data_IF_642085450199
#
_entry.id   IF_642085450199
#
_cell.length_a   1.000
_cell.length_b   1.000
_cell.length_c   1.000
_cell.angle_alpha   90.00
_cell.angle_beta   90.00
_cell.angle_gamma   90.00
#
_symmetry.space_group_name_H-M   'P 1'
#
loop_
_entity.id
_entity.type
_entity.pdbx_description
1 polymer ?
#
# COMPACT_ATOMS: atom_id res chain seq x y z
N UNK A 1 -7.72 4.68 16.72
CA UNK A 1 -6.93 3.43 17.31
C UNK A 1 -7.62 3.02 18.33
N UNK A 2 -8.41 3.65 19.28
CA UNK A 2 -9.40 2.96 20.43
C UNK A 2 -9.95 2.04 19.86
N UNK A 3 -10.70 2.64 18.50
CA UNK A 3 -11.86 2.00 18.25
C UNK A 3 -11.51 0.17 17.50
N UNK A 4 -10.45 0.06 17.04
CA UNK A 4 -9.66 -0.98 16.83
C UNK A 4 -9.57 -2.39 17.86
N UNK A 5 -9.43 -1.53 18.94
CA UNK A 5 -8.86 -2.24 20.04
C UNK A 5 -10.55 -2.83 20.72
N UNK A 6 -11.57 -1.85 20.10
CA UNK A 6 -12.77 -2.38 20.88
C UNK A 6 -13.74 -3.21 19.83
N UNK A 7 -13.37 -3.15 18.74
CA UNK A 7 -13.85 -4.41 18.07
C UNK A 7 -13.12 -5.39 18.73
N UNK A 8 -11.67 -5.73 18.30
CA UNK A 8 -10.82 -6.67 18.49
C UNK A 8 -11.51 -7.17 20.40
N UNK A 9 -12.15 -6.43 20.70
CA UNK A 9 -12.59 -7.04 22.10
C UNK A 9 -13.60 -7.69 21.78
N UNK A 10 -14.73 -7.25 20.89
CA UNK A 10 -15.82 -8.29 20.71
C UNK A 10 -15.73 -8.80 19.68
N UNK A 11 -14.12 -9.46 19.43
CA UNK A 11 -14.22 -10.44 18.57
C UNK A 11 -14.17 -10.40 17.19
N UNK A 12 -14.14 -9.09 16.68
CA UNK A 12 -15.01 -8.53 15.27
C UNK A 12 -13.48 -8.07 14.87
N UNK A 13 -13.32 -8.72 13.36
CA UNK A 13 -11.77 -8.77 12.58
C UNK A 13 -12.18 -7.56 11.46
N UNK A 14 -10.32 -7.22 11.78
CA UNK A 14 -10.81 -5.88 11.47
C UNK A 14 -9.34 -5.52 10.38
N UNK A 15 -9.70 -4.93 8.98
CA UNK A 15 -9.03 -5.10 8.13
C UNK A 15 -8.81 -3.43 7.63
N UNK A 16 -7.58 -2.75 7.49
CA UNK A 16 -7.11 -2.00 7.12
C UNK A 16 -6.86 -1.82 6.05
N UNK A 17 -6.95 -0.27 5.25
CA UNK A 17 -6.72 0.27 4.22
C UNK A 17 -5.85 1.19 3.85
N UNK A 18 -4.58 1.24 3.19
CA UNK A 18 -3.56 1.63 2.94
C UNK A 18 -3.63 2.00 1.26
N UNK A 19 -3.56 3.67 0.78
CA UNK A 19 -3.93 4.12 -0.37
C UNK A 19 -2.20 4.72 -0.63
N UNK A 20 -1.39 4.29 -1.48
CA UNK A 20 -0.36 4.57 -1.85
C UNK A 20 -0.41 5.97 -3.20
N UNK A 21 0.46 6.91 -3.36
CA UNK A 21 0.65 7.50 -4.07
C UNK A 21 -0.48 9.12 -4.34
N UNK A 22 -0.74 9.03 -3.26
CA UNK A 22 -1.52 10.46 -3.02
C UNK A 22 -0.70 11.50 -3.51
N UNK A 23 -1.74 12.48 -3.89
CA UNK A 23 -1.03 14.16 -3.75
C UNK A 23 -0.16 14.59 -2.79
N UNK A 24 1.20 15.31 -3.01
CA UNK A 24 2.01 15.81 -2.15
C UNK A 24 2.34 14.65 -1.21
N UNK A 25 2.26 13.40 -0.86
CA UNK A 25 2.50 12.76 -0.44
C UNK A 25 3.68 12.11 -0.55
N UNK A 26 5.43 11.61 0.06
CA UNK A 26 6.41 11.07 0.28
C UNK A 26 6.72 10.16 -0.30
N UNK A 27 7.28 9.02 0.29
CA UNK A 27 8.07 8.12 0.50
C UNK A 27 7.83 7.79 2.20
N UNK A 28 8.75 9.23 2.44
CA UNK A 28 8.90 8.71 4.23
C UNK A 28 6.67 8.80 4.67
N UNK A 29 6.36 9.17 4.28
CA UNK A 29 4.80 9.57 5.07
C UNK A 29 4.00 7.93 4.03
N UNK A 30 4.02 7.73 3.35
CA UNK A 30 4.18 6.45 3.36
C UNK A 30 4.22 5.15 3.94
N UNK A 31 5.65 5.52 4.60
CA UNK A 31 6.01 4.78 5.36
C UNK A 31 5.55 4.56 6.59
N UNK A 32 5.42 5.86 6.68
CA UNK A 32 4.91 6.21 8.19
C UNK A 32 3.50 5.40 8.51
N UNK A 33 2.63 5.96 7.48
CA UNK A 33 1.26 5.08 7.75
C UNK A 33 1.40 3.76 7.49
N UNK A 34 2.26 2.68 6.89
CA UNK A 34 2.68 1.42 7.09
C UNK A 34 2.87 1.11 8.45
N UNK A 35 3.57 2.14 9.08
CA UNK A 35 3.95 2.02 10.45
C UNK A 35 3.08 1.68 11.13
N UNK A 36 2.38 3.21 11.81
CA UNK A 36 1.15 3.23 11.89
C UNK A 36 0.48 2.22 12.28
N UNK A 37 -0.14 1.43 10.74
CA UNK A 37 -0.98 0.55 10.60
C UNK A 37 -0.68 -0.79 11.34
N UNK A 38 1.16 -0.99 11.49
CA UNK A 38 1.83 -2.28 11.93
C UNK A 38 1.45 -2.13 13.52
N UNK A 39 1.28 -1.02 13.57
CA UNK A 39 1.20 -0.80 15.36
C UNK A 39 -0.25 -1.15 15.73
N UNK A 40 -1.34 -1.37 14.70
CA UNK A 40 -2.87 -1.57 15.28
C UNK A 40 -3.05 -3.11 15.53
N UNK A 41 -3.42 -3.78 15.93
CA UNK A 41 -3.86 -5.12 16.47
C UNK A 41 -4.79 -5.30 15.17
N UNK A 42 -4.50 -5.34 13.98
CA UNK A 42 -5.66 -5.73 12.94
C UNK A 42 -5.51 -7.17 11.77
N UNK A 43 -6.25 -7.71 11.44
CA UNK A 43 -6.39 -9.03 11.00
C UNK A 43 -5.92 -9.25 9.85
N UNK A 44 -6.00 -8.48 8.49
CA UNK A 44 -5.83 -7.80 7.44
C UNK A 44 -5.74 -6.72 7.17
N UNK A 45 -4.86 -6.67 5.86
CA UNK A 45 -5.13 -5.35 5.40
C UNK A 45 -5.17 -5.18 3.45
N UNK A 46 -5.45 -3.79 3.12
CA UNK A 46 -5.66 -3.57 1.78
C UNK A 46 -4.36 -2.70 1.52
N UNK A 47 -3.39 -3.00 0.28
CA UNK A 47 -2.57 -2.11 0.03
C UNK A 47 -3.31 -1.51 -1.49
N UNK A 48 -3.68 -0.18 -1.94
CA UNK A 48 -4.00 0.62 -2.85
C UNK A 48 -3.11 1.45 -3.19
N UNK A 49 -3.09 1.30 -4.75
CA UNK A 49 -2.77 1.94 -4.90
C UNK A 49 -3.62 3.51 -6.42
N UNK A 50 -3.35 4.62 -5.50
CA UNK A 50 -4.17 5.54 -6.43
C UNK A 50 -4.24 5.35 -7.67
N UNK A 51 -4.96 5.29 -8.38
CA UNK A 51 -5.44 5.52 -10.06
C UNK A 51 -6.23 6.95 -9.84
N UNK A 52 -5.73 7.80 -11.01
CA UNK A 52 -6.09 8.98 -11.56
C UNK A 52 -7.13 8.24 -12.51
N UNK A 53 -8.27 9.06 -12.82
CA UNK A 53 -9.38 8.71 -13.51
C UNK A 53 -9.49 10.09 -14.50
N UNK A 54 -10.22 9.99 -15.23
CA UNK A 54 -10.48 11.03 -15.96
C UNK A 54 -12.01 11.56 -15.49
N UNK A 55 -12.23 12.92 -15.34
CA UNK A 55 -13.11 13.61 -15.00
C UNK A 55 -13.22 13.78 -13.50
N UNK A 56 -12.45 13.17 -12.44
CA UNK A 56 -11.95 13.38 -11.39
C UNK A 56 -11.22 15.27 -11.16
N UNK A 57 -11.51 15.51 -9.67
CA UNK A 57 -11.05 16.67 -9.51
C UNK A 57 -9.30 16.45 -9.34
N UNK A 58 -9.12 15.31 -8.84
CA UNK A 58 -7.65 15.29 -9.02
C UNK A 58 -6.96 15.29 -9.89
N UNK A 59 -7.51 15.19 -11.31
CA UNK A 59 -6.82 15.80 -12.71
C UNK A 59 -6.29 16.76 -12.75
N UNK A 60 -6.52 18.11 -12.05
CA UNK A 60 -6.30 19.43 -12.11
C UNK A 60 -4.96 19.62 -11.30
N UNK A 61 -4.86 18.66 -10.35
CA UNK A 61 -3.22 18.61 -9.24
C UNK A 61 -2.69 18.18 -10.85
N UNK A 62 -3.19 16.80 -10.82
CA UNK A 62 -2.03 16.28 -12.25
C UNK A 62 -1.56 17.04 -13.27
N UNK A 63 -2.57 17.69 -13.92
CA UNK A 63 -1.86 19.04 -15.19
C UNK A 63 -1.68 20.01 -14.29
N UNK A 64 -1.52 20.42 -12.88
CA UNK A 64 -0.63 21.31 -12.46
C UNK A 64 1.23 20.93 -12.24
N UNK A 65 0.85 19.80 -12.33
CA UNK A 65 2.20 18.94 -11.41
C UNK A 65 2.14 18.75 -9.87
N UNK A 66 1.21 18.76 -9.53
CA UNK A 66 1.08 18.40 -7.94
C UNK A 66 0.85 17.04 -7.66
N UNK A 67 0.84 16.08 -8.51
CA UNK A 67 0.66 14.75 -8.70
C UNK A 67 1.34 13.93 -9.73
N UNK A 68 2.52 13.23 -9.11
CA UNK A 68 3.17 12.20 -9.97
C UNK A 68 3.14 10.60 -10.11
N UNK A 69 3.28 10.10 -10.64
CA UNK A 69 2.51 8.75 -10.45
C UNK A 69 4.22 7.97 -10.42
N UNK A 70 3.82 7.26 -9.64
CA UNK A 70 5.29 5.98 -8.77
C UNK A 70 5.74 5.21 -10.22
N UNK A 71 6.69 5.15 -10.34
CA UNK A 71 6.99 4.16 -11.48
C UNK A 71 7.16 2.74 -10.90
N UNK A 72 6.51 1.92 -11.57
CA UNK A 72 6.11 0.41 -11.42
C UNK A 72 7.46 -0.19 -10.47
N UNK A 73 8.84 0.01 -10.58
CA UNK A 73 10.26 -0.07 -9.88
C UNK A 73 10.04 0.61 -8.62
N UNK A 74 9.40 2.01 -8.34
CA UNK A 74 9.41 2.58 -6.94
C UNK A 74 8.22 1.83 -6.58
N UNK A 75 7.46 2.01 -7.05
CA UNK A 75 6.01 1.16 -5.89
C UNK A 75 5.86 -0.31 -5.84
N UNK A 76 6.61 -1.16 -6.42
CA UNK A 76 7.30 -1.97 -5.75
C UNK A 76 8.33 -2.25 -4.81
N UNK A 77 9.67 -1.58 -4.60
CA UNK A 77 9.89 -0.92 -3.89
C UNK A 77 9.26 -0.56 -2.32
N UNK A 78 8.61 0.49 -2.38
CA UNK A 78 8.05 0.86 -1.72
C UNK A 78 6.92 -0.35 -0.59
N UNK A 79 6.62 -0.90 -1.60
CA UNK A 79 5.46 -2.35 -0.76
C UNK A 79 6.41 -2.81 -0.33
N UNK A 80 7.49 -3.49 -1.17
CA UNK A 80 7.92 -4.61 0.39
C UNK A 80 8.75 -3.67 1.24
N UNK A 81 9.03 -2.69 1.28
CA UNK A 81 8.94 -1.85 2.15
C UNK A 81 8.58 -2.03 3.37
N UNK A 82 6.82 -1.69 2.94
CA UNK A 82 5.53 -1.63 3.28
C UNK A 82 5.72 -3.15 4.40
N UNK A 83 5.32 -4.09 3.88
CA UNK A 83 5.37 -5.70 4.12
C UNK A 83 6.46 -5.62 4.93
N UNK A 84 7.52 -5.49 4.68
CA UNK A 84 8.64 -5.60 5.71
C UNK A 84 8.30 -5.69 7.23
N UNK A 85 7.64 -4.45 7.00
CA UNK A 85 6.69 -4.07 8.72
C UNK A 85 5.55 -4.16 9.49
N UNK A 86 4.97 -5.24 8.02
CA UNK A 86 3.59 -5.58 8.53
C UNK A 86 3.73 -6.93 8.91
N UNK A 87 3.37 -7.22 10.02
CA UNK A 87 3.53 -8.89 10.84
C UNK A 87 2.88 -9.87 9.99
N UNK A 88 3.31 -10.86 10.10
CA UNK A 88 3.51 -12.11 9.11
C UNK A 88 2.02 -12.97 9.40
N UNK A 89 1.56 -12.30 10.17
CA UNK A 89 0.18 -13.27 10.72
C UNK A 89 -0.90 -12.00 10.29
N UNK A 90 -0.72 -10.77 9.70
CA UNK A 90 -1.73 -10.13 9.20
C UNK A 90 -1.69 -10.55 7.58
N UNK A 91 -3.35 -10.79 7.00
CA UNK A 91 -3.47 -11.03 5.99
C UNK A 91 -3.17 -10.43 5.22
N UNK A 92 -2.63 -10.52 3.94
CA UNK A 92 -2.15 -9.09 2.55
C UNK A 92 -3.46 -9.31 2.01
N UNK A 93 -5.13 -8.66 1.90
CA UNK A 93 -5.81 -9.13 0.55
C UNK A 93 -5.84 -8.86 -0.50
N UNK A 94 -4.87 -7.48 -0.56
CA UNK A 94 -4.88 -6.87 -1.80
C UNK A 94 -3.66 -6.21 -1.89
N UNK A 95 -2.57 -5.62 -3.04
CA UNK A 95 -1.36 -5.00 -2.78
C UNK A 95 -1.44 -4.18 -4.51
N UNK A 96 -2.53 -4.51 -4.97
CA UNK A 96 -2.71 -3.47 -6.04
C UNK A 96 -4.29 -3.05 -6.18
N UNK A 97 -4.49 -2.17 -6.80
CA UNK A 97 -5.89 -1.78 -7.41
C UNK A 97 -6.08 -1.96 -8.43
N UNK A 98 -7.75 -2.07 -8.49
CA UNK A 98 -8.79 -2.20 -9.96
C UNK A 98 -9.21 -0.91 -10.60
N UNK A 99 -8.84 -0.71 -11.83
CA UNK A 99 -9.21 0.88 -12.14
C UNK A 99 -10.09 0.60 -13.68
N UNK A 100 -11.20 1.14 -14.18
CA UNK A 100 -11.87 1.16 -15.70
C UNK A 100 -10.52 1.48 -16.63
N UNK A 101 -9.80 0.48 -17.17
CA UNK A 101 -8.72 0.98 -18.11
C UNK A 101 -9.29 2.30 -19.07
N UNK A 102 -10.64 2.60 -18.97
CA UNK A 102 -10.99 3.19 -20.47
C UNK A 102 -10.96 4.62 -19.87
N UNK A 103 -11.07 4.91 -18.63
CA UNK A 103 -11.18 6.24 -18.03
C UNK A 103 -9.54 6.45 -17.28
N UNK A 104 -8.93 5.88 -17.39
CA UNK A 104 -8.10 5.96 -16.52
C UNK A 104 -7.00 6.45 -16.99
N UNK A 105 -6.31 7.50 -16.57
CA UNK A 105 -5.10 8.27 -17.13
C UNK A 105 -4.02 7.91 -16.53
N UNK A 106 -3.56 7.46 -15.49
CA UNK A 106 -2.18 6.50 -14.69
C UNK A 106 -2.85 6.01 -13.78
N UNK A 107 -1.58 5.46 -12.95
CA UNK A 107 -0.13 4.86 -13.74
C UNK A 107 -0.90 3.61 -14.68
N UNK A 108 -0.54 3.38 -16.02
CA UNK A 108 -0.70 2.49 -16.63
C UNK A 108 -0.29 1.49 -16.42
N UNK A 109 1.11 1.40 -15.65
CA UNK A 109 1.55 0.05 -15.87
C UNK A 109 0.68 -0.98 -14.50
N UNK A 110 -0.21 -0.13 -13.54
CA UNK A 110 -0.86 -0.96 -13.02
C UNK A 110 -2.01 -1.58 -13.93
N UNK A 111 -2.57 -1.62 -15.17
CA UNK A 111 -3.32 -2.02 -15.70
C UNK A 111 -3.18 -3.30 -15.69
N UNK A 112 -1.58 -3.90 -15.84
CA UNK A 112 -1.12 -5.40 -15.78
C UNK A 112 -0.82 -6.01 -14.48
N UNK A 113 -1.43 -6.31 -13.78
CA UNK A 113 -1.60 -7.03 -12.21
C UNK A 113 -0.52 -8.06 -12.30
N UNK A 114 -0.17 -8.97 -13.01
CA UNK A 114 0.59 -10.23 -12.88
C UNK A 114 2.14 -9.88 -13.18
N UNK A 115 2.08 -8.52 -13.98
CA UNK A 115 3.40 -7.80 -13.98
C UNK A 115 3.74 -7.37 -12.47
N UNK A 116 2.92 -6.73 -11.79
CA UNK A 116 2.94 -5.81 -10.52
C UNK A 116 3.44 -6.91 -9.62
N UNK A 117 1.86 -8.22 -9.40
CA UNK A 117 2.54 -9.00 -8.19
C UNK A 117 3.81 -9.94 -8.59
N UNK A 118 4.33 -10.52 -9.83
CA UNK A 118 5.23 -10.95 -10.36
C UNK A 118 6.52 -10.69 -9.32
N UNK A 119 6.28 -8.87 -9.80
CA UNK A 119 7.57 -7.58 -9.60
C UNK A 119 7.66 -7.84 -8.01
N UNK A 120 6.74 -7.62 -7.17
CA UNK A 120 6.98 -7.50 -6.00
C UNK A 120 7.43 -9.12 -5.51
N UNK A 121 6.82 -10.38 -6.02
CA UNK A 121 7.46 -11.59 -5.49
C UNK A 121 9.36 -11.75 -5.83
N UNK A 122 9.56 -11.11 -7.09
CA UNK A 122 10.60 -11.40 -7.47
C UNK A 122 11.45 -10.07 -6.65
N UNK A 123 10.90 -8.97 -6.00
CA UNK A 123 11.87 -8.16 -4.92
C UNK A 123 12.05 -9.25 -4.02
N UNK A 124 10.91 -9.79 -3.41
CA UNK A 124 11.38 -10.25 -1.95
C UNK A 124 12.25 -11.18 -2.40
N UNK A 125 12.68 -12.24 -3.56
CA UNK A 125 13.70 -13.39 -3.73
C UNK A 125 14.95 -12.24 -3.85
N UNK A 126 15.07 -11.16 -4.15
CA UNK A 126 16.14 -10.26 -4.55
C UNK A 126 16.62 -9.82 -3.43
N UNK A 127 16.29 -9.55 -2.27
CA UNK A 127 16.81 -9.04 -0.89
C UNK A 127 16.53 -9.82 0.09
N UNK A 128 16.17 -11.21 -0.19
CA UNK A 128 15.90 -12.40 0.85
C UNK A 128 15.16 -12.31 2.00
N UNK A 129 13.81 -11.79 1.59
CA UNK A 129 13.27 -11.15 2.43
C UNK A 129 11.73 -11.82 2.88
N UNK A 130 10.93 -11.08 3.15
CA UNK A 130 9.52 -11.83 3.76
C UNK A 130 8.74 -10.90 4.67
N UNK A 131 7.16 -10.94 3.99
CA UNK A 131 6.32 -9.92 5.03
C UNK A 131 6.42 -10.51 6.50
N UNK A 132 6.81 -9.35 7.40
CA UNK A 132 7.26 -8.78 8.87
C UNK A 132 8.53 -9.25 9.01
N UNK A 133 9.83 -9.39 7.93
CA UNK A 133 11.02 -10.00 8.60
C UNK A 133 11.40 -8.03 10.03
N UNK A 134 11.05 -6.98 9.68
CA UNK A 134 11.26 -6.09 10.59
C UNK A 134 10.22 -6.01 11.52
N UNK A 135 9.05 -6.38 11.61
CA UNK A 135 7.85 -5.86 12.51
C UNK A 135 8.27 -6.04 13.72
N UNK A 136 8.83 -6.91 14.33
CA UNK A 136 9.55 -7.21 15.77
C UNK A 136 10.06 -5.73 16.00
N UNK A 137 11.28 -5.13 15.17
CA UNK A 137 11.98 -4.55 15.38
C UNK A 137 11.32 -2.85 15.55
N UNK A 138 9.99 -2.89 14.44
CA UNK A 138 8.83 -1.71 14.47
C UNK A 138 8.12 -1.71 16.05
N UNK A 139 7.46 -2.73 16.16
CA UNK A 139 6.69 -2.79 17.94
C UNK A 139 7.90 -2.34 19.19
N UNK A 140 8.97 -2.69 19.04
CA UNK A 140 10.04 -2.10 20.19
C UNK A 140 10.16 -0.81 20.08
N UNK A 141 9.74 0.17 19.06
CA UNK A 141 9.80 1.65 19.03
C UNK A 141 8.48 2.16 19.32
#
# INVERSE_FOLDING_TARGET
MEGVNKLRKHGIRVCSHIINGLPLEDYDMMMETAREVAKLDVQGIKIHLLHLLKGTPMVKQYEKGQLEFLSLEDYVSLVVDQLEIIPEDVIVHRITGDGPPDLMIGPMWSLNKWEVLNSIDAEFVRRGSWQGKYANEEKQK
#
